data_IF_804370796793
#
_entry.id   IF_804370796793
#
_cell.length_a   1.000
_cell.length_b   1.000
_cell.length_c   1.000
_cell.angle_alpha   90.00
_cell.angle_beta   90.00
_cell.angle_gamma   90.00
#
_symmetry.space_group_name_H-M   'P 1'
#
loop_
_entity.id
_entity.type
_entity.pdbx_description
1 polymer ?
#
# COMPACT_ATOMS: atom_id res chain seq x y z
N UNK A 1 8.54 -33.74 -53.00
CA UNK A 1 7.80 -33.00 -51.96
C UNK A 1 8.73 -33.50 -50.46
N UNK A 2 9.51 -32.40 -50.83
CA UNK A 2 10.72 -32.43 -49.52
C UNK A 2 11.65 -31.27 -49.35
N UNK A 3 11.31 -30.30 -48.51
CA UNK A 3 11.88 -29.02 -48.82
C UNK A 3 11.27 -27.97 -47.74
N UNK A 4 10.90 -28.48 -46.45
CA UNK A 4 10.05 -27.53 -45.24
C UNK A 4 10.08 -28.16 -43.85
N UNK A 5 11.19 -29.02 -43.41
CA UNK A 5 11.20 -29.61 -42.01
C UNK A 5 12.57 -28.89 -41.58
N UNK A 6 13.82 -28.28 -42.31
CA UNK A 6 14.71 -27.82 -41.80
C UNK A 6 14.96 -26.52 -41.43
N UNK A 7 14.03 -25.34 -41.48
CA UNK A 7 14.24 -23.90 -41.32
C UNK A 7 13.73 -24.03 -39.39
N UNK A 8 13.39 -24.94 -38.87
CA UNK A 8 13.24 -24.65 -37.32
C UNK A 8 14.09 -25.16 -36.00
N UNK A 9 15.01 -26.12 -36.88
CA UNK A 9 15.77 -26.91 -36.23
C UNK A 9 17.32 -25.93 -35.62
N UNK A 10 17.47 -25.11 -37.15
CA UNK A 10 18.82 -24.16 -36.78
C UNK A 10 18.57 -22.98 -35.97
N UNK A 11 17.66 -22.68 -35.57
CA UNK A 11 17.26 -21.44 -35.00
C UNK A 11 17.31 -21.95 -33.35
N UNK A 12 16.39 -23.36 -33.17
CA UNK A 12 16.47 -23.60 -31.54
C UNK A 12 18.10 -23.99 -30.68
N UNK A 13 18.82 -24.50 -32.32
CA UNK A 13 20.30 -24.82 -31.83
C UNK A 13 20.76 -23.70 -31.46
N UNK A 14 20.66 -22.45 -32.47
CA UNK A 14 21.59 -21.35 -32.12
C UNK A 14 20.97 -21.03 -30.52
N UNK A 15 19.46 -20.88 -30.19
CA UNK A 15 19.02 -20.35 -28.98
C UNK A 15 20.20 -21.01 -27.75
N UNK A 16 19.80 -22.19 -28.16
CA UNK A 16 20.73 -23.14 -26.94
C UNK A 16 22.12 -23.18 -26.73
N UNK A 17 22.68 -22.95 -27.79
CA UNK A 17 24.46 -22.55 -28.04
C UNK A 17 24.26 -20.88 -26.70
N UNK A 18 23.79 -20.23 -27.41
CA UNK A 18 23.90 -18.50 -26.80
C UNK A 18 23.38 -19.10 -24.76
N UNK A 19 22.64 -19.95 -24.72
CA UNK A 19 22.04 -20.00 -23.38
C UNK A 19 23.24 -20.49 -22.37
N UNK A 20 23.59 -21.30 -23.28
CA UNK A 20 24.74 -22.11 -22.46
C UNK A 20 25.74 -21.12 -22.43
N UNK A 21 26.11 -20.23 -23.55
CA UNK A 21 27.13 -19.20 -23.01
C UNK A 21 26.93 -17.93 -22.13
N UNK A 22 25.56 -18.02 -21.96
CA UNK A 22 25.14 -16.77 -21.03
C UNK A 22 25.31 -17.55 -19.40
N UNK A 23 24.78 -18.82 -19.47
CA UNK A 23 24.70 -19.54 -18.04
C UNK A 23 26.55 -19.81 -17.50
N UNK A 24 27.36 -19.93 -18.64
CA UNK A 24 28.62 -19.77 -18.41
C UNK A 24 29.44 -18.42 -17.38
N UNK A 25 29.19 -17.42 -18.46
CA UNK A 25 29.30 -15.93 -18.12
C UNK A 25 28.76 -16.03 -16.98
N UNK A 26 27.65 -16.43 -16.40
CA UNK A 26 26.97 -15.67 -15.42
C UNK A 26 27.71 -16.93 -13.84
N UNK A 27 28.02 -17.71 -14.14
CA UNK A 27 29.28 -18.86 -13.16
C UNK A 27 29.82 -18.27 -12.59
N UNK A 28 31.10 -17.59 -14.02
CA UNK A 28 32.35 -16.98 -14.09
C UNK A 28 31.84 -15.82 -13.51
N UNK A 29 31.34 -14.89 -13.03
CA UNK A 29 31.12 -13.64 -12.06
C UNK A 29 30.55 -14.19 -10.98
N UNK A 30 30.00 -15.29 -10.32
CA UNK A 30 29.74 -15.52 -9.19
C UNK A 30 31.05 -15.85 -8.60
N UNK A 31 31.53 -16.47 -8.94
CA UNK A 31 32.60 -17.17 -8.49
C UNK A 31 33.83 -16.30 -8.27
N UNK A 32 34.01 -14.73 -8.94
CA UNK A 32 34.88 -13.66 -8.97
C UNK A 32 34.49 -13.19 -7.94
N UNK A 33 32.76 -12.73 -7.84
CA UNK A 33 32.23 -11.62 -6.45
C UNK A 33 32.56 -12.94 -4.94
N UNK A 34 32.54 -14.30 -5.22
CA UNK A 34 32.91 -14.75 -4.02
C UNK A 34 33.94 -14.69 -3.36
N UNK A 35 34.99 -14.52 -4.31
CA UNK A 35 36.65 -13.97 -3.86
C UNK A 35 36.73 -12.55 -3.31
N UNK A 36 36.18 -11.94 -4.21
CA UNK A 36 35.89 -10.71 -3.21
C UNK A 36 35.42 -10.36 -2.19
N UNK A 37 34.59 -11.36 -1.98
CA UNK A 37 33.84 -10.96 -0.19
C UNK A 37 34.33 -11.78 0.59
N UNK A 38 35.63 -12.83 0.65
CA UNK A 38 36.22 -13.51 1.41
C UNK A 38 37.32 -12.56 2.13
N UNK A 39 38.34 -11.69 1.17
CA UNK A 39 39.08 -10.87 1.13
C UNK A 39 38.69 -9.69 2.15
N UNK A 40 37.18 -9.34 2.07
CA UNK A 40 37.09 -7.96 3.60
C UNK A 40 36.20 -9.07 4.53
N UNK A 41 36.55 -9.75 5.01
CA UNK A 41 35.76 -10.39 6.31
C UNK A 41 36.96 -11.01 7.12
N UNK A 42 37.69 -9.47 7.29
CA UNK A 42 38.97 -9.22 8.43
C UNK A 42 38.63 -8.45 9.67
N UNK A 43 37.48 -8.80 10.63
CA UNK A 43 37.77 -8.53 11.44
C UNK A 43 36.40 -7.17 12.09
N UNK A 44 34.75 -7.49 12.17
CA UNK A 44 34.55 -7.29 13.22
C UNK A 44 33.32 -7.40 13.88
N UNK A 45 33.45 -8.11 15.20
CA UNK A 45 32.29 -8.59 15.92
C UNK A 45 30.86 -7.78 15.65
N UNK A 46 30.01 -9.05 15.78
CA UNK A 46 28.47 -8.64 16.39
C UNK A 46 27.86 -8.20 15.30
N UNK A 47 26.46 -8.70 15.40
CA UNK A 47 24.81 -8.39 15.06
C UNK A 47 24.32 -8.39 13.88
N UNK A 48 23.69 -9.78 13.33
CA UNK A 48 22.72 -9.88 13.19
C UNK A 48 22.62 -9.25 11.28
N UNK A 49 23.09 -10.12 10.57
CA UNK A 49 22.42 -9.72 9.22
C UNK A 49 21.46 -10.60 7.97
N UNK A 50 20.53 -10.41 7.96
CA UNK A 50 20.17 -10.91 7.27
C UNK A 50 19.56 -11.91 6.57
N UNK A 51 18.94 -12.63 6.87
CA UNK A 51 17.76 -13.57 6.32
C UNK A 51 16.81 -13.31 5.59
N UNK A 52 16.71 -12.43 4.62
CA UNK A 52 15.48 -12.13 3.75
C UNK A 52 14.32 -13.05 3.62
N UNK A 53 13.31 -12.48 5.00
CA UNK A 53 11.87 -12.41 4.85
C UNK A 53 11.56 -11.15 5.33
N UNK A 54 10.91 -9.99 3.89
CA UNK A 54 10.44 -8.69 4.22
C UNK A 54 8.93 -9.70 3.79
N UNK A 55 8.82 -9.79 5.13
CA UNK A 55 6.95 -10.54 5.50
C UNK A 55 6.92 -9.38 5.90
N UNK A 56 5.39 -8.97 5.45
CA UNK A 56 4.12 -7.83 5.28
C UNK A 56 3.95 -7.95 6.76
N UNK A 57 4.68 -8.07 7.55
CA UNK A 57 4.35 -8.47 9.08
C UNK A 57 4.35 -6.64 9.99
N UNK A 58 3.30 -6.37 9.79
CA UNK A 58 2.57 -4.50 10.60
C UNK A 58 3.70 -4.51 11.83
N UNK A 59 4.78 -3.82 11.98
CA UNK A 59 5.30 -3.62 13.10
C UNK A 59 4.23 -2.12 13.76
N UNK A 60 3.24 -2.93 14.37
CA UNK A 60 2.40 -2.05 14.97
C UNK A 60 2.23 -2.44 16.37
N UNK A 61 2.51 -1.60 17.58
CA UNK A 61 2.44 -1.45 19.06
C UNK A 61 1.24 -2.31 19.32
N UNK A 62 1.67 -3.05 20.59
CA UNK A 62 0.11 -3.98 21.09
C UNK A 62 -1.39 -2.94 21.65
N UNK A 63 -1.23 -2.43 21.69
CA UNK A 63 -2.06 -1.30 21.60
C UNK A 63 -3.48 -0.99 20.50
N UNK A 64 -2.19 -0.86 19.26
CA UNK A 64 -2.93 0.00 18.15
C UNK A 64 -3.55 -1.34 17.70
N UNK A 65 -2.79 -2.30 17.68
CA UNK A 65 -3.26 -3.27 17.38
C UNK A 65 -4.34 -4.26 17.63
N UNK A 66 -4.60 -3.68 18.86
CA UNK A 66 -5.84 -4.32 19.70
C UNK A 66 -6.95 -3.54 19.28
N UNK A 67 -6.59 -2.27 19.38
CA UNK A 67 -7.71 -0.67 18.64
C UNK A 67 -8.15 -1.71 17.51
N UNK A 68 -7.19 -2.01 16.24
CA UNK A 68 -7.98 -2.54 15.20
C UNK A 68 -8.22 -4.01 15.21
N UNK A 69 -8.31 -4.31 16.24
CA UNK A 69 -8.89 -6.06 15.97
C UNK A 69 -10.71 -5.13 16.35
N UNK A 70 -10.76 -4.62 17.19
CA UNK A 70 -12.03 -4.13 17.89
C UNK A 70 -12.55 -3.20 16.85
N UNK A 71 -11.85 -2.29 15.68
CA UNK A 71 -12.31 -1.63 14.99
C UNK A 71 -13.60 -1.91 14.39
N UNK A 72 -14.49 -1.33 13.93
CA UNK A 72 -15.70 -2.06 12.73
C UNK A 72 -14.60 -1.82 11.67
N UNK A 73 -15.34 -3.00 10.53
CA UNK A 73 -13.99 -3.28 9.08
C UNK A 73 -14.94 -2.26 8.31
N UNK A 74 -16.07 -1.80 8.30
CA UNK A 74 -16.65 -0.76 7.73
C UNK A 74 -16.34 0.49 7.32
N UNK A 75 -15.72 1.20 8.03
CA UNK A 75 -15.12 2.29 8.47
C UNK A 75 -16.00 3.55 8.04
N UNK A 76 -17.59 3.56 8.42
CA UNK A 76 -18.12 4.37 7.77
C UNK A 76 -18.14 5.41 8.25
N UNK A 77 -17.68 5.64 9.52
CA UNK A 77 -17.08 6.96 10.52
C UNK A 77 -16.14 7.78 9.83
N UNK A 78 -14.91 7.15 8.90
CA UNK A 78 -14.06 7.31 8.63
C UNK A 78 -14.29 8.15 7.27
N UNK A 79 -15.09 7.30 6.59
CA UNK A 79 -15.64 7.55 4.95
C UNK A 79 -16.64 8.90 5.11
N UNK A 80 -17.36 9.05 6.25
CA UNK A 80 -18.20 10.23 6.68
C UNK A 80 -17.63 11.51 6.70
N UNK A 81 -16.30 11.32 7.98
CA UNK A 81 -15.38 12.44 7.67
C UNK A 81 -14.94 13.07 6.49
N UNK A 82 -14.37 12.12 5.53
CA UNK A 82 -13.79 12.14 4.05
C UNK A 82 -14.75 12.64 3.39
N UNK A 83 -16.30 12.34 3.48
CA UNK A 83 -17.02 12.63 2.52
C UNK A 83 -17.57 14.38 2.96
N UNK A 84 -17.41 14.85 4.06
CA UNK A 84 -17.87 16.10 4.80
C UNK A 84 -16.34 17.02 4.74
N UNK A 85 -15.16 16.65 4.36
CA UNK A 85 -14.01 17.42 4.07
C UNK A 85 -13.93 18.04 2.67
N UNK A 86 -14.99 17.23 1.98
CA UNK A 86 -14.91 17.45 0.61
C UNK A 86 -16.69 17.76 -0.26
N UNK A 87 -17.59 18.45 0.84
CA UNK A 87 -18.60 18.70 0.43
C UNK A 87 -18.15 20.36 0.56
N UNK A 88 -18.29 20.59 -1.04
CA UNK A 88 -18.64 22.25 -1.08
C UNK A 88 -19.50 23.05 -0.17
N UNK A 89 -20.08 22.54 0.83
CA UNK A 89 -20.82 23.57 1.53
C UNK A 89 -20.01 24.30 2.34
N UNK A 90 -19.93 25.90 2.00
CA UNK A 90 -19.62 27.14 2.41
C UNK A 90 -18.53 27.31 2.49
N UNK A 91 -17.79 27.75 1.11
CA UNK A 91 -16.80 28.76 1.19
C UNK A 91 -17.85 30.12 1.95
N UNK A 92 -17.35 30.72 3.11
CA UNK A 92 -18.27 31.52 3.27
C UNK A 92 -16.80 32.77 4.43
N UNK A 93 -16.19 33.53 4.08
CA UNK A 93 -15.99 34.17 5.27
C UNK A 93 -16.57 34.96 5.99
N UNK A 94 -17.65 34.24 6.95
CA UNK A 94 -18.13 35.08 7.81
C UNK A 94 -17.39 35.21 9.02
N UNK A 95 -17.72 36.61 8.87
CA UNK A 95 -16.69 37.28 10.30
C UNK A 95 -17.46 37.64 11.35
N UNK A 96 -17.18 37.63 12.85
CA UNK A 96 -17.44 37.66 13.80
C UNK A 96 -18.48 37.16 14.71
N UNK A 97 -18.50 37.38 15.92
CA UNK A 97 -18.94 37.20 17.42
C UNK A 97 -19.47 35.94 18.28
N UNK A 98 -19.36 35.70 19.36
CA UNK A 98 -19.66 34.86 20.21
C UNK A 98 -21.51 34.92 20.07
N UNK A 99 -22.05 34.34 20.47
CA UNK A 99 -23.16 33.56 21.05
C UNK A 99 -24.18 32.35 21.08
N UNK A 100 -23.35 31.68 22.21
CA UNK A 100 -23.75 29.98 22.42
C UNK A 100 -25.47 29.85 22.13
N UNK A 101 -25.68 29.43 21.38
CA UNK A 101 -26.64 28.52 21.15
C UNK A 101 -27.07 26.88 20.29
N UNK A 102 -27.07 26.29 20.97
CA UNK A 102 -26.58 24.59 20.93
C UNK A 102 -27.49 24.49 19.14
N UNK A 103 -27.11 24.54 18.32
CA UNK A 103 -26.68 23.79 17.21
C UNK A 103 -25.74 22.44 16.92
N UNK A 104 -26.21 21.83 15.54
CA UNK A 104 -25.28 20.87 15.41
C UNK A 104 -24.83 21.60 14.29
N UNK A 105 -23.23 21.85 14.52
CA UNK A 105 -22.38 23.02 13.56
C UNK A 105 -21.73 21.46 12.78
N UNK A 106 -22.66 21.26 11.31
CA UNK A 106 -21.45 20.56 10.62
C UNK A 106 -20.33 21.08 10.40
N UNK A 107 -19.18 21.21 11.33
CA UNK A 107 -17.49 21.81 11.15
C UNK A 107 -17.47 21.31 9.92
N UNK A 108 -16.93 21.84 8.76
CA UNK A 108 -16.22 21.35 7.89
C UNK A 108 -15.03 20.95 8.64
N UNK A 109 -14.94 19.10 8.47
CA UNK A 109 -13.61 18.12 9.43
C UNK A 109 -12.28 19.11 9.10
N UNK A 110 -11.57 19.05 10.42
CA UNK A 110 -10.41 19.68 10.55
C UNK A 110 -9.52 18.97 9.51
N UNK A 111 -8.17 19.66 9.13
CA UNK A 111 -7.23 18.48 8.08
C UNK A 111 -6.65 17.77 9.17
N UNK A 112 -6.61 17.68 10.23
CA UNK A 112 -5.90 16.53 10.91
C UNK A 112 -6.93 15.50 10.94
N UNK A 113 -8.58 16.07 10.89
CA UNK A 113 -9.46 14.92 11.59
C UNK A 113 -8.99 14.43 10.10
N UNK A 114 -8.98 15.16 8.86
CA UNK A 114 -8.90 13.91 7.72
C UNK A 114 -7.63 12.86 7.38
N UNK A 115 -6.40 13.34 8.22
CA UNK A 115 -5.43 12.70 7.99
C UNK A 115 -5.92 11.65 8.98
N UNK A 116 -5.76 11.74 10.37
CA UNK A 116 -6.41 10.38 11.24
C UNK A 116 -7.60 9.80 10.47
N UNK A 117 -8.45 9.85 9.75
CA UNK A 117 -9.52 9.24 9.15
C UNK A 117 -8.50 8.42 8.00
N UNK A 118 -7.75 8.93 7.64
CA UNK A 118 -7.07 8.35 6.28
C UNK A 118 -6.18 7.40 7.11
N UNK A 119 -4.80 7.45 7.74
CA UNK A 119 -4.68 6.86 9.03
C UNK A 119 -5.32 5.40 9.44
N UNK A 120 -6.46 5.51 9.79
CA UNK A 120 -7.32 4.41 10.55
C UNK A 120 -7.79 3.71 9.07
N UNK A 121 -8.08 4.35 8.25
CA UNK A 121 -8.75 3.10 6.76
C UNK A 121 -7.26 2.96 6.26
N UNK A 122 -6.31 3.20 6.33
CA UNK A 122 -4.95 2.49 6.01
C UNK A 122 -4.65 1.90 7.06
N UNK A 123 -4.14 1.96 8.41
CA UNK A 123 -3.64 0.63 9.01
C UNK A 123 -5.03 -0.11 9.12
N UNK A 124 -6.79 0.08 9.12
CA UNK A 124 -7.21 -0.96 8.97
C UNK A 124 -7.06 -2.10 7.66
N UNK A 125 -6.53 -1.54 6.84
CA UNK A 125 -7.11 -2.27 5.63
C UNK A 125 -5.50 -2.59 4.97
N UNK A 126 -4.36 -2.35 5.90
CA UNK A 126 -3.07 -2.89 5.69
C UNK A 126 -3.03 -4.30 6.94
N UNK A 127 -3.91 -3.70 8.03
CA UNK A 127 -3.71 -4.84 9.02
C UNK A 127 -4.34 -6.39 8.08
N UNK A 128 -5.89 -5.91 7.70
CA UNK A 128 -6.81 -7.37 7.06
C UNK A 128 -5.81 -7.75 5.65
N UNK A 129 -4.87 -7.29 5.23
CA UNK A 129 -3.55 -7.41 4.24
C UNK A 129 -2.41 -8.37 4.69
N UNK A 130 -2.08 -8.20 5.66
CA UNK A 130 -1.22 -8.57 6.81
C UNK A 130 -1.45 -10.27 6.95
N UNK A 131 -0.12 -11.09 6.57
CA UNK A 131 0.12 -12.08 7.06
C UNK A 131 -1.06 -12.85 8.57
N UNK A 132 -0.30 -12.05 9.26
CA UNK A 132 -0.27 -12.41 10.52
C UNK A 132 -2.37 -12.29 10.74
N UNK A 133 -2.71 -11.66 10.84
CA UNK A 133 -4.04 -10.93 10.67
C UNK A 133 -5.18 -10.72 9.38
N UNK A 134 -4.76 -11.60 8.70
CA UNK A 134 -5.32 -11.59 7.57
C UNK A 134 -6.90 -11.86 7.44
N UNK A 135 -7.95 -10.75 7.43
CA UNK A 135 -9.61 -11.37 7.16
C UNK A 135 -10.09 -11.15 5.75
N UNK A 136 -10.19 -12.00 4.84
CA UNK A 136 -10.78 -11.60 3.60
C UNK A 136 -12.57 -11.06 3.94
N UNK A 137 -13.18 -11.78 4.97
CA UNK A 137 -14.36 -11.35 5.10
C UNK A 137 -14.44 -9.67 5.46
N UNK A 138 -13.73 -9.03 6.64
CA UNK A 138 -13.39 -7.68 6.73
C UNK A 138 -12.93 -7.18 6.18
N UNK A 139 -12.22 -7.82 5.08
CA UNK A 139 -11.29 -6.98 3.99
C UNK A 139 -12.89 -6.71 2.95
N UNK A 140 -13.62 -7.64 2.43
CA UNK A 140 -14.76 -7.49 1.68
C UNK A 140 -15.43 -6.52 2.30
N UNK A 141 -15.86 -6.63 3.27
CA UNK A 141 -16.64 -5.65 3.86
C UNK A 141 -16.19 -4.07 4.09
N UNK A 142 -15.02 -3.89 4.24
CA UNK A 142 -14.12 -2.66 3.95
C UNK A 142 -14.48 -2.11 2.88
N UNK A 143 -13.65 -3.22 1.66
CA UNK A 143 -13.94 -2.84 0.28
C UNK A 143 -15.50 -2.99 -0.08
N UNK A 144 -16.78 -3.12 0.54
CA UNK A 144 -18.06 -2.64 -0.16
C UNK A 144 -18.68 -2.10 0.61
N UNK A 145 -18.02 -1.00 1.61
CA UNK A 145 -17.96 0.46 2.44
C UNK A 145 -17.66 1.55 1.79
N UNK A 146 -16.33 1.47 0.96
CA UNK A 146 -15.57 2.23 0.46
C UNK A 146 -16.25 2.24 -1.14
N UNK A 147 -16.51 1.48 -1.88
CA UNK A 147 -17.54 1.69 -2.99
C UNK A 147 -18.71 2.17 -2.50
N UNK A 148 -20.17 2.04 -1.26
CA UNK A 148 -20.80 2.41 -1.11
C UNK A 148 -20.92 3.80 -0.81
N UNK A 149 -19.53 4.38 -0.24
CA UNK A 149 -19.42 5.97 0.23
C UNK A 149 -18.81 6.57 -1.15
N UNK A 150 -18.69 6.27 -2.06
CA UNK A 150 -17.75 6.63 -2.86
C UNK A 150 -16.57 7.20 -2.45
N UNK A 151 -15.86 6.39 -1.57
CA UNK A 151 -14.82 6.29 -1.17
C UNK A 151 -13.46 6.64 -1.75
N UNK A 152 -13.04 5.95 -3.01
CA UNK A 152 -12.48 5.74 -3.80
C UNK A 152 -12.45 6.93 -4.92
N UNK A 153 -13.64 7.58 -4.86
CA UNK A 153 -13.46 9.07 -5.41
C UNK A 153 -13.05 10.19 -4.90
N UNK A 154 -13.52 9.81 -3.19
CA UNK A 154 -13.51 10.98 -2.41
C UNK A 154 -11.68 10.58 -2.21
N UNK A 155 -10.74 9.48 -1.69
CA UNK A 155 -9.58 9.75 -1.84
C UNK A 155 -8.86 10.00 -2.90
N UNK A 156 -9.17 9.83 -4.43
CA UNK A 156 -8.72 11.32 -5.50
C UNK A 156 -9.15 12.09 -5.53
N UNK A 157 -9.99 12.51 -4.82
CA UNK A 157 -10.02 13.76 -4.43
C UNK A 157 -8.82 14.61 -3.79
N UNK A 158 -8.17 14.07 -2.62
CA UNK A 158 -6.71 14.20 -2.03
C UNK A 158 -5.79 14.10 -2.84
N UNK A 159 -5.72 13.71 -4.19
CA UNK A 159 -4.66 14.19 -4.81
C UNK A 159 -4.24 15.50 -5.21
N UNK A 160 -5.09 16.39 -5.18
CA UNK A 160 -5.25 17.41 -5.68
C UNK A 160 -4.72 18.39 -3.80
N UNK A 161 -4.85 17.67 -3.28
CA UNK A 161 -4.75 18.66 -2.04
C UNK A 161 -3.26 19.38 -1.77
N UNK A 162 -2.69 19.77 -1.23
CA UNK A 162 -1.37 20.43 -0.73
C UNK A 162 -0.84 20.12 0.03
N UNK A 163 -1.28 19.34 1.22
CA UNK A 163 -0.64 18.07 1.73
C UNK A 163 -0.34 16.73 1.67
N UNK A 164 1.23 16.93 1.58
CA UNK A 164 1.97 15.78 1.29
C UNK A 164 1.57 14.17 1.95
N UNK A 165 1.57 14.53 3.03
CA UNK A 165 0.91 13.32 3.90
C UNK A 165 -0.79 12.72 3.67
N UNK A 166 -1.52 13.66 3.65
CA UNK A 166 -2.69 13.38 2.85
C UNK A 166 -2.86 12.45 1.86
N UNK A 167 -1.92 13.38 0.72
CA UNK A 167 -1.80 12.26 -0.56
C UNK A 167 -1.50 11.51 -0.66
N UNK A 168 0.00 11.01 0.12
CA UNK A 168 0.81 9.41 0.12
C UNK A 168 -0.42 8.79 0.75
N UNK A 169 -1.15 9.71 1.51
CA UNK A 169 -2.02 8.23 2.68
C UNK A 169 -2.67 7.78 1.19
N UNK A 170 -4.02 8.89 1.13
CA UNK A 170 -4.94 8.51 -0.09
C UNK A 170 -4.31 7.86 -0.84
N UNK A 171 -3.40 8.08 -1.71
CA UNK A 171 -3.03 6.98 -3.25
C UNK A 171 -2.21 5.45 -2.51
N UNK A 172 -2.01 5.48 -1.01
CA UNK A 172 -1.89 4.34 -0.55
C UNK A 172 -2.35 3.35 -0.42
N UNK A 173 -3.53 3.91 0.04
CA UNK A 173 -5.38 3.75 0.49
C UNK A 173 -5.91 2.81 -1.16
N UNK A 174 -5.80 3.57 -2.37
CA UNK A 174 -6.28 3.54 -3.04
C UNK A 174 -5.47 1.96 -3.89
N UNK A 175 -3.74 2.37 -3.83
CA UNK A 175 -2.89 0.84 -4.53
C UNK A 175 -3.53 -0.18 -3.49
N UNK A 176 -3.36 -0.50 -2.74
CA UNK A 176 -4.20 -1.05 -1.59
C UNK A 176 -5.55 -1.87 -1.92
N UNK A 177 -6.26 -1.05 -1.81
CA UNK A 177 -7.59 -1.40 -1.90
C UNK A 177 -8.31 -1.79 -3.14
N UNK A 178 -7.45 -1.30 -4.67
CA UNK A 178 -8.25 -1.67 -5.56
C UNK A 178 -7.80 -2.94 -6.36
N UNK A 179 -6.46 -3.42 -6.07
CA UNK A 179 -5.79 -5.12 -6.39
C UNK A 179 -7.55 -5.73 -5.49
N UNK A 180 -7.52 -5.26 -4.33
CA UNK A 180 -8.50 -6.07 -3.13
C UNK A 180 -9.98 -6.19 -3.55
N UNK A 181 -10.50 -5.15 -3.95
CA UNK A 181 -12.28 -5.08 -4.91
C UNK A 181 -11.86 -6.07 -5.49
N UNK A 182 -11.06 -5.93 -6.60
CA UNK A 182 -11.04 -6.95 -8.55
C UNK A 182 -10.84 -8.38 -8.37
N UNK A 183 -10.05 -9.14 -7.06
CA UNK A 183 -9.62 -10.16 -6.63
C UNK A 183 -10.13 -10.89 -6.16
#
# INVERSE_FOLDING_TARGET
MFALFDRGGAQVLRRRVQLRKLEEEIAGTVKANEEAQAAATGNTSSTSNVRRLSGNTLDLSDDRLKMLKEHPADCVKELTVLARAQSPMAASPVVNNAVVMKGKVDAVPDLHEVKQALNVLHDVLSFYLSVDHRDMNKLTVFCNSLLQHDGLNRLRAFEASRDQDVRALSNSIIEKAVPAIWH
#
